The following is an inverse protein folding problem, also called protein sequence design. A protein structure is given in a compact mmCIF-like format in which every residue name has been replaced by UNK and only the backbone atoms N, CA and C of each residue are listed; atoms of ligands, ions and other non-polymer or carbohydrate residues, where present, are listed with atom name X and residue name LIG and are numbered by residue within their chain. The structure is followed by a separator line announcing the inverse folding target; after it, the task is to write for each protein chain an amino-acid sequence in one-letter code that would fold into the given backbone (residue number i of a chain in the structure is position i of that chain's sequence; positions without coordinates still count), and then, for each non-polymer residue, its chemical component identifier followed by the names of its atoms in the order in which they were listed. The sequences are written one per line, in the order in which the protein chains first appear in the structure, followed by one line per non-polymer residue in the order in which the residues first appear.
data_IF_483836974509
#
_entry.id   IF_483836974509
#
_cell.length_a   1.000
_cell.length_b   1.000
_cell.length_c   1.000
_cell.angle_alpha   90.00
_cell.angle_beta   90.00
_cell.angle_gamma   90.00
#
_symmetry.space_group_name_H-M   'P 1'
#
loop_
_entity.id
_entity.type
_entity.pdbx_description
1 polymer ?
#
# COMPACT_ATOMS: atom_id res chain seq x y z
N UNK A 1 -15.58 11.20 19.74
CA UNK A 1 -14.47 9.31 19.00
C UNK A 1 -15.43 9.42 17.77
N UNK A 2 -14.60 9.51 16.80
CA UNK A 2 -15.23 9.23 15.45
C UNK A 2 -15.10 7.84 14.74
N UNK A 3 -16.06 6.95 14.63
CA UNK A 3 -15.89 5.36 15.21
C UNK A 3 -15.31 5.42 13.51
N UNK A 4 -14.15 4.01 14.25
CA UNK A 4 -13.05 4.04 13.09
C UNK A 4 -13.56 3.23 12.26
N UNK A 5 -14.51 3.43 11.13
CA UNK A 5 -14.56 2.71 10.25
C UNK A 5 -13.61 1.45 9.63
N UNK A 6 -13.77 0.45 9.71
CA UNK A 6 -12.64 -0.45 9.24
C UNK A 6 -12.76 -0.15 7.22
N UNK A 7 -10.88 0.14 7.41
CA UNK A 7 -10.62 -1.28 6.62
C UNK A 7 -11.23 -1.42 5.17
N UNK A 8 -11.08 -2.57 5.27
CA UNK A 8 -12.07 -3.44 4.17
C UNK A 8 -12.72 -4.40 5.32
N UNK A 9 -13.52 -5.47 4.89
CA UNK A 9 -14.43 -6.32 4.98
C UNK A 9 -14.55 -7.32 4.74
N UNK A 10 -14.26 -8.42 5.66
CA UNK A 10 -13.97 -9.87 4.79
C UNK A 10 -15.48 -10.01 4.17
N UNK A 11 -15.10 -10.62 2.70
CA UNK A 11 -16.56 -11.33 1.61
C UNK A 11 -16.66 -9.84 0.87
N UNK A 12 -16.66 -9.05 0.93
CA UNK A 12 -17.22 -8.04 0.57
C UNK A 12 -16.70 -7.86 -1.60
N UNK A 13 -17.37 -7.51 -2.01
CA UNK A 13 -16.88 -7.25 -3.50
C UNK A 13 -15.63 -6.39 -3.56
N UNK A 14 -14.51 -6.53 -4.59
CA UNK A 14 -13.49 -6.02 -4.47
C UNK A 14 -13.74 -4.65 -5.16
N UNK A 15 -14.29 -4.63 -6.08
CA UNK A 15 -14.66 -3.19 -6.73
C UNK A 15 -14.88 -2.37 -6.34
N UNK A 16 -16.10 -2.63 -5.00
CA UNK A 16 -16.74 -1.51 -4.16
C UNK A 16 -16.02 -0.85 -2.86
N UNK A 17 -14.93 -2.25 -2.63
CA UNK A 17 -13.54 -1.30 -1.54
C UNK A 17 -12.94 -0.88 -2.35
N UNK A 18 -12.72 -0.65 -3.73
CA UNK A 18 -11.44 -0.05 -4.17
C UNK A 18 -11.53 1.35 -4.38
N UNK A 19 -12.42 1.72 -4.76
CA UNK A 19 -13.21 3.16 -4.90
C UNK A 19 -13.46 4.04 -4.12
N UNK A 20 -14.01 3.85 -2.81
CA UNK A 20 -13.46 4.08 -1.25
C UNK A 20 -12.18 4.19 -0.89
N UNK A 21 -11.12 3.39 -1.02
CA UNK A 21 -9.80 3.06 -0.58
C UNK A 21 -9.08 4.14 -1.12
N UNK A 22 -9.48 4.65 -2.67
CA UNK A 22 -8.37 4.85 -3.37
C UNK A 22 -8.81 6.47 -2.93
N UNK A 23 -10.06 7.46 -2.39
CA UNK A 23 -10.61 8.27 -2.29
C UNK A 23 -10.35 8.76 -0.58
N UNK A 24 -10.17 7.98 -0.45
CA UNK A 24 -9.41 8.00 1.31
C UNK A 24 -7.79 7.84 1.56
N UNK A 25 -7.28 7.64 0.12
CA UNK A 25 -6.20 7.46 0.43
C UNK A 25 -5.50 8.83 -0.27
N UNK A 26 -6.04 9.58 -1.31
CA UNK A 26 -5.98 10.65 -2.24
C UNK A 26 -5.82 11.64 -1.77
N UNK A 27 -7.40 11.77 -0.82
CA UNK A 27 -7.71 12.97 0.43
C UNK A 27 -6.76 13.11 1.31
N UNK A 28 -6.18 11.95 2.01
CA UNK A 28 -5.40 11.47 2.94
C UNK A 28 -3.98 12.31 2.74
N UNK A 29 -3.18 11.89 0.99
CA UNK A 29 -2.03 12.60 0.40
C UNK A 29 -1.96 14.10 0.24
N UNK A 30 -3.66 14.55 0.26
CA UNK A 30 -3.37 16.10 -0.27
C UNK A 30 -3.28 17.14 0.99
N UNK A 31 -3.96 15.94 2.30
CA UNK A 31 -4.12 17.02 3.14
C UNK A 31 -2.96 16.90 4.42
N UNK A 32 -1.89 15.52 3.91
CA UNK A 32 -1.29 15.44 5.34
C UNK A 32 0.48 15.83 4.62
N UNK A 33 1.07 16.81 5.31
CA UNK A 33 2.52 17.46 5.63
C UNK A 33 2.88 16.36 5.44
N UNK A 34 4.12 15.88 4.48
CA UNK A 34 5.14 14.61 4.07
C UNK A 34 5.94 15.14 5.57
N UNK A 35 6.39 13.91 6.14
CA UNK A 35 7.78 13.81 7.24
C UNK A 35 8.71 13.51 6.36
N UNK A 36 9.59 14.01 5.75
CA UNK A 36 10.76 13.68 5.49
C UNK A 36 11.94 13.40 6.44
N UNK A 37 11.56 13.66 7.08
CA UNK A 37 12.98 13.01 8.32
C UNK A 37 12.51 11.92 8.74
N UNK A 38 11.32 11.28 8.88
CA UNK A 38 10.76 10.18 9.37
C UNK A 38 9.79 9.21 8.80
N UNK A 39 10.38 8.85 6.74
CA UNK A 39 9.64 8.43 5.94
C UNK A 39 9.05 6.89 6.55
N UNK A 40 8.32 6.31 6.32
CA UNK A 40 7.52 5.33 6.36
C UNK A 40 8.02 3.97 6.18
N UNK A 41 9.50 4.32 4.85
CA UNK A 41 9.94 3.36 4.52
C UNK A 41 11.34 4.07 4.28
N UNK A 42 12.31 3.36 4.54
CA UNK A 42 14.09 3.67 4.53
C UNK A 42 13.90 4.11 2.97
N UNK A 43 14.32 5.51 2.52
CA UNK A 43 14.67 5.87 1.05
C UNK A 43 15.83 5.53 0.30
N UNK A 44 16.66 5.28 1.54
CA UNK A 44 18.30 4.35 0.92
C UNK A 44 17.85 2.93 0.22
N UNK A 45 16.79 2.30 0.91
CA UNK A 45 17.03 0.82 0.32
C UNK A 45 15.88 1.23 -0.75
N UNK A 46 14.93 1.97 -1.08
CA UNK A 46 14.02 1.81 -2.27
C UNK A 46 15.45 2.43 -3.26
N UNK A 47 16.14 3.67 -3.35
CA UNK A 47 16.78 3.32 -4.14
C UNK A 47 17.94 2.64 -4.22
N UNK A 48 18.73 1.66 -3.23
CA UNK A 48 18.82 0.76 -3.71
C UNK A 48 18.23 -0.23 -4.69
N UNK A 49 16.89 -0.93 -4.87
CA UNK A 49 15.96 -1.43 -5.00
C UNK A 49 16.08 -0.93 -6.34
N UNK A 50 15.85 0.17 -6.70
CA UNK A 50 15.68 0.74 -7.80
C UNK A 50 17.37 0.52 -8.79
N UNK A 51 18.18 0.67 -8.45
CA UNK A 51 19.90 0.48 -9.07
C UNK A 51 19.82 -0.83 -8.87
N UNK A 52 18.99 -1.62 -9.00
CA UNK A 52 19.40 -3.08 -8.85
C UNK A 52 19.29 -2.92 -10.40
N UNK A 53 18.35 -2.76 -10.86
CA UNK A 53 18.34 -2.56 -12.26
C UNK A 53 19.43 -2.20 -13.10
N UNK A 54 20.27 -2.93 -13.65
CA UNK A 54 21.47 -2.44 -14.93
C UNK A 54 21.25 -1.01 -15.85
N UNK A 55 19.30 -1.01 -16.34
CA UNK A 55 19.26 0.01 -17.58
C UNK A 55 19.00 1.40 -16.71
N UNK A 56 19.00 1.30 -14.70
CA UNK A 56 18.98 2.32 -14.39
C UNK A 56 20.55 3.13 -14.20
N UNK A 57 20.18 4.36 -14.82
CA UNK A 57 21.77 4.99 -14.57
C UNK A 57 21.61 6.10 -13.65
N UNK A 58 20.87 6.75 -13.73
CA UNK A 58 20.30 8.07 -12.66
C UNK A 58 18.74 7.88 -11.84
N UNK A 59 18.78 8.33 -10.61
CA UNK A 59 17.33 8.23 -9.95
C UNK A 59 17.35 10.10 -9.08
N UNK A 60 16.16 10.49 -10.02
CA UNK A 60 16.01 11.90 -9.32
C UNK A 60 15.89 11.70 -7.68
N UNK A 61 16.51 12.67 -6.98
CA UNK A 61 15.72 12.78 -5.57
C UNK A 61 14.83 12.66 -5.01
N UNK A 62 13.34 13.08 -6.07
CA UNK A 62 12.11 13.06 -5.44
C UNK A 62 11.28 12.05 -5.58
N UNK A 63 12.40 11.17 -6.65
CA UNK A 63 11.70 9.74 -6.55
C UNK A 63 11.55 8.60 -5.41
N UNK A 64 12.50 8.64 -5.15
CA UNK A 64 12.56 7.38 -3.99
C UNK A 64 11.21 7.51 -2.45
N UNK A 65 11.28 8.95 -2.71
CA UNK A 65 9.91 9.89 -2.04
C UNK A 65 8.83 9.27 -2.33
N UNK A 66 8.59 9.69 -3.69
CA UNK A 66 7.48 8.96 -4.52
C UNK A 66 7.20 7.27 -4.42
N UNK A 67 7.90 6.64 -4.41
CA UNK A 67 8.27 5.38 -4.13
C UNK A 67 7.67 5.09 -2.51
N UNK A 68 8.34 6.15 -1.76
CA UNK A 68 7.71 5.39 -0.33
C UNK A 68 6.28 5.79 -0.22
N UNK A 69 5.73 7.14 -0.52
CA UNK A 69 4.47 6.58 -0.49
C UNK A 69 3.77 5.65 -1.30
N UNK A 70 3.73 5.47 -2.70
CA UNK A 70 3.27 4.28 -3.58
C UNK A 70 3.20 3.21 -2.86
N UNK A 71 4.35 2.67 -2.08
CA UNK A 71 4.66 1.37 -1.82
C UNK A 71 3.90 1.18 -0.44
N UNK A 72 3.83 2.42 0.46
CA UNK A 72 2.53 2.19 2.04
C UNK A 72 1.48 2.00 1.23
N UNK A 73 0.85 2.69 0.14
CA UNK A 73 -0.36 2.51 -0.27
C UNK A 73 -0.38 1.12 -1.38
N UNK A 74 0.37 0.66 -1.69
CA UNK A 74 0.56 -0.84 -2.32
C UNK A 74 0.21 -1.76 -1.32
N UNK A 75 1.35 -1.76 -0.43
CA UNK A 75 0.86 -2.58 0.97
C UNK A 75 -0.09 -2.79 1.15
N UNK A 76 -0.84 -1.16 1.62
CA UNK A 76 -1.87 -1.14 1.87
C UNK A 76 -3.56 -2.34 1.01
N UNK A 77 -3.33 -1.61 0.14
CA UNK A 77 -3.65 -2.29 -1.19
C UNK A 77 -4.10 -3.12 -1.16
N UNK A 78 -2.72 -3.96 -1.19
CA UNK A 78 -2.63 -5.86 -1.18
C UNK A 78 -2.97 -6.42 -0.14
N UNK A 79 -2.51 -6.17 1.18
CA UNK A 79 -3.45 -6.42 2.35
C UNK A 79 -4.82 -6.53 2.55
N UNK A 80 -5.09 -5.52 2.05
CA UNK A 80 -6.62 -5.34 2.01
C UNK A 80 -7.51 -6.23 1.13
N UNK A 81 -7.06 -6.40 -0.03
CA UNK A 81 -7.48 -6.89 -1.26
C UNK A 81 -7.23 -9.01 -0.65
N UNK A 82 -6.12 -9.00 -0.06
CA UNK A 82 -5.84 -10.45 0.66
C UNK A 82 -6.74 -10.95 1.39
N UNK A 83 -6.48 -9.92 2.42
CA UNK A 83 -7.85 -9.93 3.55
C UNK A 83 -9.43 -10.56 3.41
N UNK A 84 -9.86 -9.60 2.21
CA UNK A 84 -10.89 -9.20 1.42
C UNK A 84 -11.48 -11.26 1.09
N UNK A 85 -10.27 -11.58 0.32
CA UNK A 85 -10.18 -12.96 -0.21
C UNK A 85 -10.45 -13.98 0.74
N UNK A 86 -9.49 -13.89 1.48
CA UNK A 86 -9.13 -14.64 2.44
C UNK A 86 -10.65 -15.26 3.14
N UNK A 87 -10.46 -16.78 3.80
CA UNK A 87 -11.71 -16.82 4.50
C UNK A 87 -11.90 -15.87 5.88
N UNK A 88 -13.54 -15.98 6.20
CA UNK A 88 -13.82 -14.97 7.26
C UNK A 88 -13.43 -15.14 8.42
N UNK A 89 -12.94 -16.20 8.86
CA UNK A 89 -12.76 -16.71 10.18
C UNK A 89 -10.79 -16.86 10.37
N UNK A 90 -10.53 -16.23 9.31
CA UNK A 90 -8.91 -16.59 9.14
C UNK A 90 -8.57 -15.29 9.76
N UNK A 91 -7.84 -15.27 10.77
CA UNK A 91 -7.68 -13.80 11.25
C UNK A 91 -5.55 -14.17 11.39
N UNK A 92 -5.37 -15.19 10.16
CA UNK A 92 -3.79 -14.74 10.24
C UNK A 92 -4.01 -14.79 8.61
N UNK A 93 -2.83 -14.00 7.57
CA UNK A 93 -2.93 -14.00 6.16
C UNK A 93 -1.58 -14.87 5.81
N UNK A 94 -1.85 -15.81 5.00
CA UNK A 94 -1.11 -16.87 4.74
C UNK A 94 0.08 -16.07 3.16
N UNK A 95 0.94 -16.57 2.94
CA UNK A 95 1.21 -16.63 1.29
C UNK A 95 0.32 -17.36 0.48
N UNK A 96 -0.17 -18.15 0.70
CA UNK A 96 -1.36 -18.86 -0.16
C UNK A 96 -2.46 -17.95 -0.49
N UNK A 97 -2.74 -17.17 0.34
CA UNK A 97 -3.83 -15.69 0.44
C UNK A 97 -3.26 -14.53 -0.63
N UNK A 98 -1.93 -14.41 -0.58
CA UNK A 98 -1.90 -13.83 -1.69
C UNK A 98 -1.25 -14.39 -2.86
N UNK A 99 -1.15 -15.57 -2.83
CA UNK A 99 -1.34 -16.14 -4.33
C UNK A 99 -2.63 -16.14 -5.06
N UNK A 100 -3.62 -16.59 -4.06
CA UNK A 100 -4.97 -16.07 -4.60
C UNK A 100 -5.52 -14.79 -4.85
N UNK A 101 -5.01 -13.50 -3.62
CA UNK A 101 -5.28 -12.38 -4.27
C UNK A 101 -4.82 -11.69 -5.40
N UNK A 102 -3.84 -12.14 -6.74
CA UNK A 102 -3.36 -11.89 -7.64
C UNK A 102 -4.35 -11.49 -8.29
N UNK A 103 -4.40 -10.50 -9.00
CA UNK A 103 -4.99 -10.58 -10.77
C UNK A 103 -5.40 -11.26 -11.84
#
# INVERSE_FOLDING_TARGET
MSPTTPYAYSGEPLNDFLRPFWQRRVGATEQEAPDYKHPPLPLARIKKVMSSDPDVKMIAADTPTLFCKACETFISKITARVFIISDSNKRILSPADIAKSKP
#
